data_IF_422836911004
#
_entry.id   IF_422836911004
#
_cell.length_a   1.000
_cell.length_b   1.000
_cell.length_c   1.000
_cell.angle_alpha   90.00
_cell.angle_beta   90.00
_cell.angle_gamma   90.00
#
_symmetry.space_group_name_H-M   'P 1'
#
loop_
_entity.id
_entity.type
_entity.pdbx_description
1 polymer ?
#
# COMPACT_ATOMS: atom_id res chain seq x y z
N UNK A 1 -20.27 -7.13 -7.81
CA UNK A 1 -19.10 -5.72 -7.10
C UNK A 1 -18.94 -5.79 -5.82
N UNK A 2 -17.80 -6.07 -4.98
CA UNK A 2 -17.97 -5.48 -3.46
C UNK A 2 -16.85 -4.38 -3.42
N UNK A 3 -17.16 -3.32 -2.60
CA UNK A 3 -16.39 -2.16 -2.84
C UNK A 3 -15.89 -1.90 -1.68
N UNK A 4 -14.26 -2.49 -0.88
CA UNK A 4 -13.97 -1.78 0.77
C UNK A 4 -13.38 -0.73 0.38
N UNK A 5 -13.78 0.32 1.20
CA UNK A 5 -13.67 1.70 1.23
C UNK A 5 -12.38 1.53 2.13
N UNK A 6 -11.63 3.30 2.23
CA UNK A 6 -10.84 3.49 3.35
C UNK A 6 -11.11 3.87 4.18
N UNK A 7 -10.13 3.36 5.29
CA UNK A 7 -10.46 3.72 6.98
C UNK A 7 -10.43 5.28 7.09
N UNK A 8 -11.10 6.13 7.05
CA UNK A 8 -11.20 7.51 7.49
C UNK A 8 -10.05 7.85 8.72
N UNK A 9 -10.42 7.35 9.67
CA UNK A 9 -9.54 7.33 11.17
C UNK A 9 -8.19 7.37 11.03
N UNK A 10 -7.71 5.72 10.00
CA UNK A 10 -6.54 5.75 10.61
C UNK A 10 -5.78 6.39 9.32
N UNK A 11 -5.98 6.98 8.15
CA UNK A 11 -5.71 7.63 7.67
C UNK A 11 -5.41 9.03 8.23
N UNK A 12 -6.52 10.00 8.64
CA UNK A 12 -5.93 10.73 9.95
C UNK A 12 -4.90 10.96 10.93
N UNK A 13 -5.17 9.72 11.81
CA UNK A 13 -4.06 9.58 12.99
C UNK A 13 -2.75 9.52 11.95
N UNK A 14 -2.46 8.84 10.59
CA UNK A 14 -1.06 8.61 10.34
C UNK A 14 -0.77 10.30 9.63
N UNK A 15 -1.77 10.98 9.16
CA UNK A 15 -1.56 12.69 8.77
C UNK A 15 -0.83 13.52 10.45
N UNK A 16 -1.90 13.10 11.31
CA UNK A 16 -1.26 13.67 12.33
C UNK A 16 -0.20 13.48 12.81
N UNK A 17 0.14 12.41 12.79
CA UNK A 17 1.52 11.52 13.47
C UNK A 17 3.10 12.69 12.49
N UNK A 18 2.36 12.38 11.15
CA UNK A 18 3.84 12.66 10.50
C UNK A 18 3.90 13.88 10.40
N UNK A 19 3.25 14.90 10.41
CA UNK A 19 3.18 16.50 10.74
C UNK A 19 3.61 16.30 12.28
N UNK A 20 3.57 15.68 13.44
CA UNK A 20 3.89 16.15 14.79
C UNK A 20 5.04 15.46 14.70
N UNK A 21 5.41 14.38 14.09
CA UNK A 21 7.20 13.76 13.94
C UNK A 21 7.81 14.84 13.23
N UNK A 22 7.59 16.13 11.78
CA UNK A 22 8.08 16.83 11.30
C UNK A 22 8.60 18.34 12.23
N UNK A 23 7.37 18.26 12.99
CA UNK A 23 7.40 19.19 14.12
C UNK A 23 8.80 19.29 14.98
N UNK A 24 8.80 18.05 15.38
CA UNK A 24 9.68 17.15 16.41
C UNK A 24 11.20 17.12 15.66
N UNK A 25 11.03 16.77 14.55
CA UNK A 25 12.53 16.92 14.08
C UNK A 25 13.14 18.14 13.20
N UNK A 26 11.83 19.09 13.02
CA UNK A 26 12.66 20.59 12.95
C UNK A 26 13.00 21.63 14.37
N UNK A 27 12.02 20.82 15.76
CA UNK A 27 12.56 21.16 16.96
C UNK A 27 14.17 21.01 17.22
N UNK A 28 14.69 19.53 16.95
CA UNK A 28 15.23 18.93 17.18
C UNK A 28 16.98 19.68 16.00
N UNK A 29 16.44 20.10 14.69
CA UNK A 29 17.24 20.88 13.94
C UNK A 29 17.54 21.87 14.50
N UNK A 30 16.61 22.74 15.11
CA UNK A 30 16.59 23.90 15.20
C UNK A 30 18.01 24.33 17.09
N UNK A 31 17.77 22.93 17.62
CA UNK A 31 18.20 22.81 18.98
C UNK A 31 19.56 22.32 18.68
N UNK A 32 20.21 21.33 18.00
CA UNK A 32 21.31 20.59 17.69
C UNK A 32 22.60 20.98 17.10
N UNK A 33 23.56 20.63 17.11
CA UNK A 33 24.70 20.73 16.54
C UNK A 33 24.50 20.84 14.97
N UNK A 34 25.59 21.67 14.34
CA UNK A 34 25.39 20.99 12.73
C UNK A 34 25.85 19.91 12.45
N UNK A 35 26.27 19.19 12.88
CA UNK A 35 27.27 17.27 13.24
C UNK A 35 25.51 16.71 12.72
N UNK A 36 24.63 16.97 12.98
CA UNK A 36 22.95 16.21 12.72
C UNK A 36 21.98 16.18 11.75
N UNK A 37 22.22 18.07 10.88
CA UNK A 37 21.80 18.04 9.94
C UNK A 37 21.67 17.07 8.74
N UNK A 38 22.15 16.48 8.37
CA UNK A 38 22.28 15.76 7.28
C UNK A 38 21.43 14.58 7.26
N UNK A 39 21.65 13.85 8.65
CA UNK A 39 20.31 12.42 9.16
C UNK A 39 18.68 13.22 9.24
N UNK A 40 19.36 14.44 10.03
CA UNK A 40 17.26 14.97 10.05
C UNK A 40 16.68 15.60 9.01
N UNK A 41 17.54 16.06 8.18
CA UNK A 41 16.73 16.53 6.57
C UNK A 41 16.65 15.43 6.25
N UNK A 42 17.66 13.99 6.00
CA UNK A 42 16.95 12.72 5.30
C UNK A 42 15.93 12.40 6.05
N UNK A 43 15.54 12.33 7.32
CA UNK A 43 14.40 11.75 7.64
C UNK A 43 12.93 13.02 7.84
N UNK A 44 13.17 14.24 7.53
CA UNK A 44 12.38 14.72 7.46
C UNK A 44 11.74 14.61 5.46
N UNK A 45 12.70 14.56 4.95
CA UNK A 45 12.47 14.11 3.40
C UNK A 45 11.65 12.58 3.27
N UNK A 46 11.91 11.52 4.06
CA UNK A 46 11.22 10.58 4.27
C UNK A 46 9.90 10.54 4.85
N UNK A 47 9.85 11.26 5.75
CA UNK A 47 8.23 11.46 6.50
C UNK A 47 7.29 12.17 5.26
N UNK A 48 8.07 13.26 5.07
CA UNK A 48 7.08 14.13 3.68
C UNK A 48 7.05 13.04 2.76
N UNK A 49 8.02 12.41 1.96
CA UNK A 49 7.69 11.72 1.11
C UNK A 49 6.12 10.29 1.41
N UNK A 50 6.39 10.04 2.88
CA UNK A 50 5.22 8.62 3.69
C UNK A 50 4.06 9.83 3.44
N UNK A 51 4.32 10.87 4.01
CA UNK A 51 2.77 11.84 3.94
C UNK A 51 1.79 11.91 2.69
N UNK A 52 2.95 12.26 1.68
CA UNK A 52 2.45 12.51 0.24
C UNK A 52 1.80 11.18 -0.34
N UNK A 53 2.58 9.98 -0.10
CA UNK A 53 2.35 9.13 -1.14
C UNK A 53 1.37 8.18 -0.49
N UNK A 54 1.48 7.96 0.64
CA UNK A 54 0.73 6.91 1.48
C UNK A 54 -0.59 7.62 2.67
N UNK A 55 -0.18 8.97 2.71
CA UNK A 55 -1.55 9.14 3.39
C UNK A 55 -2.40 10.54 2.77
N UNK A 56 -1.67 11.21 2.39
CA UNK A 56 -2.98 12.75 1.68
C UNK A 56 -3.35 11.89 -0.28
N UNK A 57 -2.33 11.19 -0.67
CA UNK A 57 -2.92 10.20 -1.82
C UNK A 57 -4.39 9.26 -1.20
N UNK A 58 -4.27 8.76 -0.38
CA UNK A 58 -5.28 8.13 0.04
C UNK A 58 -6.54 8.58 0.67
N UNK A 59 -6.05 9.87 1.09
CA UNK A 59 -6.97 10.80 1.56
C UNK A 59 -7.81 10.99 0.49
N UNK A 60 -7.11 11.62 -0.59
CA UNK A 60 -7.70 12.24 -2.02
C UNK A 60 -8.46 11.18 -2.46
N UNK A 61 -8.01 9.74 -2.56
CA UNK A 61 -8.25 8.83 -3.42
C UNK A 61 -10.04 8.78 -2.44
N UNK A 62 -10.46 8.68 -1.04
CA UNK A 62 -11.19 8.55 -0.34
C UNK A 62 -12.22 9.68 -0.49
N UNK A 63 -11.95 10.89 -0.76
CA UNK A 63 -12.65 11.99 -0.82
C UNK A 63 -13.31 11.90 -2.49
N UNK A 64 -12.22 11.47 -3.23
CA UNK A 64 -13.01 11.33 -4.71
C UNK A 64 -14.16 9.79 -4.62
N UNK A 65 -14.35 9.06 -3.81
CA UNK A 65 -15.18 8.03 -3.86
C UNK A 65 -14.24 6.95 -4.31
N UNK A 66 -13.72 7.20 -4.48
CA UNK A 66 -12.21 5.78 -4.79
C UNK A 66 -12.42 4.80 -3.97
N UNK A 67 -12.72 3.93 -3.87
CA UNK A 67 -12.40 2.52 -2.91
C UNK A 67 -11.16 2.08 -2.80
N UNK A 68 -10.74 1.91 -1.79
CA UNK A 68 -9.27 0.98 -1.52
C UNK A 68 -9.29 -0.16 -2.08
N UNK A 69 -10.43 -1.21 -2.32
CA UNK A 69 -10.11 -2.45 -2.83
C UNK A 69 -11.60 -2.53 -3.91
N UNK A 70 -11.96 -2.39 -4.74
CA UNK A 70 -12.64 -3.09 -5.15
C UNK A 70 -12.40 -4.87 -5.97
N UNK A 71 -13.61 -5.65 -5.55
CA UNK A 71 -13.66 -7.17 -5.98
C UNK A 71 -14.94 -6.93 -6.97
N UNK A 72 -14.66 -7.41 -8.28
CA UNK A 72 -15.22 -7.02 -9.41
C UNK A 72 -15.19 -8.58 -9.83
N UNK A 73 -16.30 -8.81 -11.00
CA UNK A 73 -16.42 -10.05 -11.37
C UNK A 73 -15.00 -10.62 -12.32
N UNK A 74 -14.45 -9.71 -12.92
CA UNK A 74 -13.35 -10.08 -13.98
C UNK A 74 -12.07 -10.02 -13.10
N UNK A 75 -12.10 -9.60 -11.75
CA UNK A 75 -10.49 -9.60 -11.21
C UNK A 75 -10.67 -8.75 -9.84
N UNK A 76 -9.66 -7.92 -8.95
CA UNK A 76 -9.29 -6.75 -7.96
C UNK A 76 -8.96 -5.83 -8.52
N UNK A 77 -9.12 -4.42 -8.55
CA UNK A 77 -8.67 -3.62 -8.50
C UNK A 77 -8.08 -3.30 -6.89
N UNK A 78 -6.41 -3.29 -6.96
CA UNK A 78 -5.92 -2.78 -5.91
C UNK A 78 -5.66 -1.18 -5.60
N UNK A 79 -6.00 0.11 -5.10
CA UNK A 79 -5.90 1.34 -4.93
C UNK A 79 -5.16 1.54 -3.73
N UNK A 80 -4.39 0.12 -2.66
CA UNK A 80 -3.65 0.56 -1.59
C UNK A 80 -2.58 0.71 -1.59
N UNK A 81 -1.58 -0.06 -3.04
CA UNK A 81 -0.47 0.26 -3.59
C UNK A 81 -0.20 1.45 -3.82
N UNK A 82 1.24 2.16 -4.00
CA UNK A 82 1.68 3.37 -4.54
C UNK A 82 1.01 3.48 -5.97
N UNK A 83 1.08 2.64 -6.91
CA UNK A 83 0.05 2.85 -8.03
C UNK A 83 -1.21 1.49 -8.04
N UNK A 84 -2.33 2.05 -8.57
CA UNK A 84 -3.47 1.33 -8.66
C UNK A 84 -2.90 0.00 -9.83
N UNK A 85 -3.36 -1.08 -9.20
CA UNK A 85 -3.73 -2.23 -10.24
C UNK A 85 -4.65 -2.98 -10.13
N UNK A 86 -4.95 -3.27 -11.42
CA UNK A 86 -6.19 -4.26 -11.65
C UNK A 86 -5.27 -6.01 -12.07
N UNK A 87 -5.78 -7.13 -11.30
CA UNK A 87 -5.40 -8.30 -10.95
C UNK A 87 -6.36 -9.02 -11.62
N UNK A 88 -6.39 -9.69 -12.91
CA UNK A 88 -7.10 -10.78 -12.99
C UNK A 88 -7.50 -11.92 -12.67
N UNK A 89 -8.92 -12.32 -12.02
CA UNK A 89 -9.16 -13.51 -11.08
C UNK A 89 -8.07 -14.72 -11.68
N UNK A 90 -7.88 -15.22 -12.91
CA UNK A 90 -7.16 -16.35 -13.59
C UNK A 90 -6.07 -16.16 -13.31
N UNK A 91 -5.17 -14.72 -13.51
CA UNK A 91 -3.75 -14.52 -13.03
C UNK A 91 -3.70 -15.11 -11.36
N UNK A 92 -4.78 -15.01 -10.49
CA UNK A 92 -4.38 -15.37 -8.89
C UNK A 92 -4.58 -16.56 -8.90
N UNK A 93 -3.10 -17.08 -7.90
CA UNK A 93 -3.31 -18.64 -7.92
C UNK A 93 -3.41 -18.60 -5.95
N UNK A 94 -3.22 -17.64 -5.54
CA UNK A 94 -3.44 -17.84 -4.03
C UNK A 94 -3.66 -16.68 -3.38
N UNK A 95 -3.98 -16.26 -1.66
CA UNK A 95 -4.07 -14.83 -0.89
C UNK A 95 -3.26 -15.77 0.32
N UNK A 96 -2.38 -15.06 0.63
CA UNK A 96 -1.24 -15.16 1.51
C UNK A 96 -1.42 -14.11 2.38
N UNK A 97 -1.42 -14.79 3.83
CA UNK A 97 -1.50 -13.29 4.72
C UNK A 97 0.35 -13.04 4.79
N UNK A 98 0.53 -12.25 5.08
CA UNK A 98 2.05 -11.25 4.81
C UNK A 98 2.87 -12.04 6.64
N UNK A 99 3.86 -12.93 6.01
CA UNK A 99 4.94 -13.19 6.99
C UNK A 99 5.69 -12.55 7.91
N UNK A 100 5.44 -10.93 7.31
CA UNK A 100 6.06 -10.17 8.46
C UNK A 100 5.47 -9.20 9.07
N UNK A 101 5.07 -10.31 10.95
CA UNK A 101 4.90 -9.81 11.84
C UNK A 101 4.76 -8.50 12.49
N UNK A 102 4.19 -7.49 11.57
CA UNK A 102 3.55 -6.31 12.28
C UNK A 102 2.61 -5.45 10.92
N UNK A 103 2.75 -5.51 9.74
CA UNK A 103 1.73 -5.57 9.00
C UNK A 103 0.75 -6.06 8.72
N UNK A 104 -0.68 -5.67 9.09
CA UNK A 104 -1.88 -6.59 8.50
C UNK A 104 -1.81 -6.24 6.77
N UNK A 105 -1.17 -7.12 6.09
CA UNK A 105 -0.98 -7.37 4.78
C UNK A 105 -1.30 -8.34 4.34
N UNK A 106 -2.08 -8.56 2.77
CA UNK A 106 -2.22 -9.57 2.26
C UNK A 106 -1.82 -9.43 0.97
N UNK A 107 -0.60 -11.02 0.79
CA UNK A 107 0.29 -10.96 -0.72
C UNK A 107 -0.87 -11.61 -1.75
N UNK A 108 -0.78 -10.91 -3.15
CA UNK A 108 -1.78 -11.61 -3.81
C UNK A 108 -0.33 -12.43 -4.70
N UNK A 109 -0.44 -14.02 -4.67
CA UNK A 109 0.37 -14.93 -5.33
C UNK A 109 -0.15 -14.47 -6.45
N UNK A 110 0.44 -14.39 -7.66
CA UNK A 110 0.02 -14.62 -9.16
C UNK A 110 0.77 -15.27 -9.76
N UNK A 111 0.33 -16.10 -11.04
CA UNK A 111 1.19 -16.95 -11.96
C UNK A 111 2.31 -16.33 -12.80
N UNK A 112 2.72 -14.91 -12.88
CA UNK A 112 3.21 -13.78 -13.31
C UNK A 112 3.62 -12.81 -12.43
N UNK A 113 4.52 -13.37 -11.50
CA UNK A 113 4.98 -12.06 -10.72
C UNK A 113 5.71 -10.95 -11.39
N UNK A 114 6.76 -11.34 -12.69
CA UNK A 114 7.23 -10.23 -13.40
C UNK A 114 6.60 -9.15 -14.03
N UNK A 115 5.42 -9.94 -14.34
CA UNK A 115 4.62 -8.71 -15.07
C UNK A 115 4.10 -7.40 -14.58
N UNK A 116 4.01 -7.36 -13.10
CA UNK A 116 4.05 -6.88 -12.26
C UNK A 116 4.62 -5.22 -11.62
N UNK A 117 6.14 -6.24 -11.89
CA UNK A 117 7.19 -5.41 -11.66
C UNK A 117 7.24 -4.23 -12.72
N UNK A 118 6.70 -4.59 -14.02
CA UNK A 118 6.93 -3.72 -15.30
C UNK A 118 5.65 -2.79 -15.50
N UNK A 119 4.84 -2.71 -14.51
CA UNK A 119 3.84 -1.64 -14.82
C UNK A 119 4.31 -0.68 -14.98
N UNK A 120 3.84 0.41 -15.63
CA UNK A 120 4.22 1.50 -16.04
C UNK A 120 4.23 2.63 -14.47
N UNK A 121 5.18 3.41 -13.77
CA UNK A 121 4.95 3.97 -13.15
C UNK A 121 5.78 5.34 -12.73
N UNK A 122 5.54 6.24 -12.18
CA UNK A 122 6.29 7.65 -12.41
C UNK A 122 7.68 7.28 -12.38
N UNK A 123 8.17 8.27 -13.13
CA UNK A 123 10.22 8.20 -12.99
C UNK A 123 10.67 7.79 -11.78
N UNK A 124 10.08 9.08 -11.01
CA UNK A 124 10.45 8.81 -9.40
C UNK A 124 10.43 7.45 -8.82
N UNK A 125 8.97 6.73 -8.68
CA UNK A 125 8.54 5.43 -8.39
C UNK A 125 9.12 4.42 -9.10
N UNK A 126 9.57 4.34 -10.53
CA UNK A 126 10.36 3.72 -10.85
C UNK A 126 12.02 3.35 -10.02
N UNK A 127 12.33 4.72 -9.80
CA UNK A 127 13.64 4.55 -9.29
C UNK A 127 13.76 4.07 -8.01
N UNK A 128 12.84 4.40 -7.44
CA UNK A 128 12.36 3.78 -6.01
C UNK A 128 12.36 2.36 -6.21
N UNK A 129 11.27 1.76 -7.03
CA UNK A 129 11.30 0.28 -7.38
C UNK A 129 12.37 -0.67 -7.42
N UNK A 130 13.37 0.23 -8.07
CA UNK A 130 14.37 -0.58 -8.52
C UNK A 130 15.72 -0.60 -7.58
N UNK A 131 15.66 0.24 -6.50
CA UNK A 131 16.04 0.66 -5.32
C UNK A 131 15.46 -1.01 -4.60
N UNK A 132 14.29 -0.68 -4.37
CA UNK A 132 13.49 -1.63 -3.24
C UNK A 132 13.85 -3.05 -4.04
N UNK A 133 14.18 -3.27 -5.08
CA UNK A 133 13.99 -4.78 -5.40
C UNK A 133 15.49 -5.68 -5.18
N UNK A 134 16.39 -4.45 -4.54
CA UNK A 134 17.78 -5.27 -3.85
C UNK A 134 17.60 -5.71 -2.39
N UNK A 135 16.25 -4.91 -1.71
CA UNK A 135 15.69 -5.88 -0.57
C UNK A 135 14.68 -6.05 -0.67
N UNK A 136 13.93 -6.44 -1.79
CA UNK A 136 12.48 -7.48 -1.09
C UNK A 136 12.39 -8.45 -2.76
N UNK A 137 12.41 -9.90 -1.91
CA UNK A 137 11.67 -11.08 -3.02
C UNK A 137 10.11 -10.96 -4.02
N UNK A 138 9.64 -9.99 -3.89
CA UNK A 138 8.14 -9.67 -3.85
C UNK A 138 7.95 -8.78 -4.18
N UNK A 139 6.98 -8.46 -5.66
CA UNK A 139 6.57 -7.32 -6.09
C UNK A 139 6.17 -6.53 -4.87
N UNK A 140 5.96 -5.26 -5.06
CA UNK A 140 5.53 -4.47 -4.03
C UNK A 140 3.62 -4.25 -4.30
N UNK A 141 3.11 -4.40 -5.83
CA UNK A 141 1.89 -3.47 -6.37
C UNK A 141 1.03 -4.98 -5.78
N UNK A 142 1.56 -6.27 -5.86
CA UNK A 142 0.66 -7.51 -5.13
C UNK A 142 0.31 -7.52 -4.10
N UNK A 143 1.04 -6.85 -3.34
CA UNK A 143 0.29 -5.99 -1.53
C UNK A 143 -0.80 -5.19 -1.46
N UNK A 144 -1.53 -6.17 -0.73
CA UNK A 144 -2.60 -5.11 -0.16
C UNK A 144 -2.86 -4.53 1.19
N UNK A 145 -2.61 -3.53 1.38
CA UNK A 145 -2.50 -2.52 2.78
C UNK A 145 -3.88 -2.50 3.24
N UNK A 146 -4.25 -3.87 4.71
CA UNK A 146 -5.41 -4.01 5.03
C UNK A 146 -5.43 -2.94 6.14
N UNK A 147 -4.51 -2.42 6.90
CA UNK A 147 -4.60 -1.61 7.83
C UNK A 147 -5.11 0.19 7.15
N UNK A 148 -5.51 -0.06 5.86
CA UNK A 148 -5.56 1.57 5.79
C UNK A 148 -7.30 1.62 4.87
N UNK A 149 -7.74 -0.26 5.01
CA UNK A 149 -9.08 -0.71 4.53
C UNK A 149 -10.09 -0.62 6.15
N UNK A 150 -11.51 -0.34 5.63
CA UNK A 150 -12.11 -0.76 6.27
C UNK A 150 -12.89 -1.55 6.89
N UNK A 151 -12.08 -2.73 6.69
CA UNK A 151 -12.14 -4.53 7.12
C UNK A 151 -11.34 -5.03 7.77
N UNK A 152 -11.24 -5.83 8.31
CA UNK A 152 -10.78 -6.57 8.82
C UNK A 152 -9.89 -7.68 7.99
N UNK A 153 -8.26 -8.20 8.44
CA UNK A 153 -7.74 -8.96 7.48
C UNK A 153 -8.39 -10.01 7.21
N UNK A 154 -8.90 -10.56 8.48
CA UNK A 154 -9.70 -12.06 8.67
C UNK A 154 -10.88 -12.22 7.29
N UNK A 155 -11.84 -11.19 8.06
CA UNK A 155 -12.85 -10.81 6.89
C UNK A 155 -12.51 -10.70 5.66
N UNK A 156 -11.12 -10.08 5.07
CA UNK A 156 -10.56 -9.84 3.92
C UNK A 156 -10.35 -11.02 3.19
N UNK A 157 -9.93 -11.53 4.12
CA UNK A 157 -8.87 -13.18 3.30
C UNK A 157 -10.37 -13.93 3.08
N UNK A 158 -10.96 -13.87 4.14
CA UNK A 158 -12.34 -15.20 3.66
C UNK A 158 -12.84 -14.65 2.64
N UNK A 159 -13.26 -13.68 2.35
CA UNK A 159 -13.73 -12.97 1.19
C UNK A 159 -13.11 -13.03 -0.32
N UNK A 160 -11.96 -12.79 -0.16
CA UNK A 160 -11.02 -13.03 -0.93
C UNK A 160 -11.24 -14.60 -1.66
N UNK A 161 -10.69 -15.51 -0.95
CA UNK A 161 -10.45 -16.82 -0.74
C UNK A 161 -12.29 -17.79 -1.33
N UNK A 162 -13.17 -17.33 -0.47
CA UNK A 162 -14.30 -17.45 -0.94
C UNK A 162 -14.98 -17.12 -2.45
N UNK A 163 -14.30 -15.54 -2.78
CA UNK A 163 -14.40 -15.39 -4.32
C UNK A 163 -13.51 -16.15 -5.37
N UNK A 164 -12.20 -16.80 -5.16
CA UNK A 164 -11.62 -17.50 -6.03
C UNK A 164 -11.90 -18.62 -5.98
N UNK A 165 -12.91 -19.04 -4.96
CA UNK A 165 -13.36 -20.60 -5.38
C UNK A 165 -13.94 -20.51 -5.99
N UNK A 166 -14.90 -19.86 -5.87
CA UNK A 166 -16.34 -19.55 -6.70
C UNK A 166 -15.92 -19.57 -8.51
N UNK A 167 -14.96 -18.67 -8.68
CA UNK A 167 -14.37 -18.50 -10.13
C UNK A 167 -13.78 -19.76 -10.59
N UNK A 168 -13.13 -20.32 -9.65
CA UNK A 168 -12.52 -21.69 -10.12
C UNK A 168 -13.44 -22.64 -10.35
N UNK A 169 -15.27 -22.45 -9.83
CA UNK A 169 -15.85 -23.69 -10.13
C UNK A 169 -16.70 -23.75 -11.02
N UNK A 170 -16.54 -22.26 -11.47
CA UNK A 170 -17.28 -21.59 -13.26
C UNK A 170 -16.84 -22.01 -14.43
N UNK A 171 -15.02 -21.54 -14.46
CA UNK A 171 -14.60 -22.15 -15.43
C UNK A 171 -13.76 -23.50 -15.66
#
# INVERSE_FOLDING_TARGET
>A
MVDIQFKKSNIMTGIFLCIAFIVLLLFIFYTSSNSYAPILIFLICITLHILYFHKIKFWIDHKNGRPGLSIEEQGILNNTADTSIFIPWEEIQSFESGFFRTQNQIFIKVRNEKKYDQVKRTTYLTALNKIGRLFRSKPDLLWIDVDVLAISEQQLLTLLRSRLAKNNRQG
#
